data_IF_475491134241
#
_entry.id   IF_475491134241
#
_cell.length_a   1.000
_cell.length_b   1.000
_cell.length_c   1.000
_cell.angle_alpha   90.00
_cell.angle_beta   90.00
_cell.angle_gamma   90.00
#
_symmetry.space_group_name_H-M   'P 1'
#
loop_
_entity.id
_entity.type
_entity.pdbx_description
1 polymer ?
#
# COMPACT_ATOMS: atom_id res chain seq x y z
N UNK A 1 40.44 -5.36 -12.91
CA UNK A 1 40.01 -3.88 -13.35
C UNK A 1 38.32 -4.79 -13.03
N UNK A 2 37.95 -5.00 -11.81
CA UNK A 2 36.46 -5.51 -12.44
C UNK A 2 35.93 -4.37 -12.74
N UNK A 3 35.29 -4.58 -13.76
CA UNK A 3 33.77 -3.46 -13.94
C UNK A 3 32.26 -3.87 -13.29
N UNK A 4 32.31 -2.86 -12.22
CA UNK A 4 30.92 -3.34 -11.73
C UNK A 4 30.23 -2.27 -12.69
N UNK A 5 29.34 -3.40 -13.17
CA UNK A 5 28.40 -2.92 -14.14
C UNK A 5 27.48 -2.52 -13.68
N UNK A 6 27.04 -0.90 -13.51
CA UNK A 6 25.79 -0.04 -13.49
C UNK A 6 24.74 -0.16 -13.65
N UNK A 7 24.07 -1.50 -12.79
CA UNK A 7 23.15 -2.24 -13.50
C UNK A 7 21.85 -1.32 -13.09
N UNK A 8 21.67 0.09 -12.87
CA UNK A 8 20.63 0.88 -12.35
C UNK A 8 19.36 2.14 -13.59
N UNK A 9 19.81 0.86 -14.64
CA UNK A 9 19.24 1.77 -15.82
C UNK A 9 17.96 1.08 -16.33
N UNK A 10 17.46 -0.29 -15.99
CA UNK A 10 16.67 -1.24 -16.47
C UNK A 10 15.40 -0.39 -16.14
N UNK A 11 14.38 -0.61 -16.85
CA UNK A 11 12.97 -0.51 -15.65
C UNK A 11 12.77 -1.64 -14.98
N UNK A 12 11.65 -1.20 -14.27
CA UNK A 12 11.46 -2.56 -12.81
C UNK A 12 10.04 -2.94 -13.33
N UNK A 13 9.99 -3.44 -12.74
CA UNK A 13 8.32 -4.42 -12.82
C UNK A 13 8.00 -3.92 -11.32
N UNK A 14 6.18 -4.08 -11.80
CA UNK A 14 5.86 -3.80 -10.93
C UNK A 14 5.25 -5.16 -9.65
N UNK A 15 5.41 -5.09 -8.55
CA UNK A 15 5.42 -6.52 -7.83
C UNK A 15 3.68 -5.77 -7.34
N UNK A 16 2.11 -6.87 -7.36
CA UNK A 16 1.06 -5.95 -6.80
C UNK A 16 1.29 -6.12 -4.98
N UNK A 17 0.72 -4.60 -4.54
CA UNK A 17 0.38 -4.53 -3.21
C UNK A 17 0.05 -5.99 -2.07
N UNK A 18 -1.47 -6.61 -3.10
CA UNK A 18 -2.55 -6.82 -2.39
C UNK A 18 -3.11 -6.58 -0.92
N UNK A 19 -3.52 -5.52 -0.78
CA UNK A 19 -3.72 -5.01 0.90
C UNK A 19 -4.45 -6.43 1.86
N UNK A 20 -5.41 -7.07 0.92
CA UNK A 20 -6.38 -8.48 0.76
C UNK A 20 -5.13 -9.65 1.77
N UNK A 21 -3.72 -9.28 1.56
CA UNK A 21 -2.76 -10.80 1.80
C UNK A 21 -1.80 -10.30 2.51
N UNK A 22 -1.76 -8.97 3.10
CA UNK A 22 -1.05 -8.72 3.88
C UNK A 22 -1.13 -9.13 5.35
N UNK A 23 0.35 -10.16 5.83
CA UNK A 23 -0.36 -11.13 7.24
C UNK A 23 -0.44 -10.18 8.62
N UNK A 24 0.01 -8.68 8.90
CA UNK A 24 -0.10 -7.96 9.85
C UNK A 24 -0.31 -6.39 9.35
N UNK A 25 -1.42 -5.75 10.51
CA UNK A 25 -1.76 -4.60 10.67
C UNK A 25 -1.36 -3.82 11.13
N UNK A 26 -0.93 -2.66 11.68
CA UNK A 26 -0.66 -2.15 13.37
C UNK A 26 -2.27 -1.42 13.03
N UNK A 27 -2.51 -2.02 14.53
CA UNK A 27 -4.13 -1.82 14.43
C UNK A 27 -4.29 -0.34 15.85
N UNK A 28 -5.40 0.55 15.44
CA UNK A 28 -5.32 1.51 15.63
C UNK A 28 -6.67 1.37 16.77
N UNK A 29 -6.81 1.40 18.51
CA UNK A 29 -7.19 1.60 19.19
C UNK A 29 -8.49 0.46 19.33
N UNK A 30 -8.20 -0.69 20.34
CA UNK A 30 -9.30 -1.64 20.67
C UNK A 30 -10.69 -0.91 21.17
N UNK A 31 -11.98 -1.47 20.81
CA UNK A 31 -12.83 -0.81 21.36
C UNK A 31 -13.48 0.42 20.39
N UNK A 32 -13.06 0.67 19.23
CA UNK A 32 -14.01 1.79 18.43
C UNK A 32 -14.95 0.84 17.74
N UNK A 33 -16.32 2.03 17.20
CA UNK A 33 -16.87 1.61 15.98
C UNK A 33 -16.31 1.28 14.94
N UNK A 34 -14.92 1.73 14.82
CA UNK A 34 -14.69 1.30 13.29
C UNK A 34 -13.18 1.00 13.85
N UNK A 35 -12.80 -0.56 13.69
CA UNK A 35 -11.73 -0.93 13.69
C UNK A 35 -10.66 -0.81 12.61
N UNK A 36 -9.29 0.31 12.61
CA UNK A 36 -8.64 0.58 11.58
C UNK A 36 -7.27 0.11 11.89
N UNK A 37 -6.57 -0.79 10.82
CA UNK A 37 -5.60 -1.59 10.75
C UNK A 37 -4.46 -0.50 9.36
N UNK A 38 -3.29 -0.52 9.88
CA UNK A 38 -2.67 -0.17 8.26
C UNK A 38 -1.36 -1.11 8.71
N UNK A 39 -0.50 -0.65 7.39
CA UNK A 39 0.97 -0.85 7.62
C UNK A 39 1.48 0.12 6.35
N UNK A 40 2.49 0.53 6.88
CA UNK A 40 3.55 1.48 6.37
C UNK A 40 4.28 0.45 4.99
N UNK A 41 5.42 1.54 4.44
CA UNK A 41 6.47 0.82 3.41
C UNK A 41 5.76 -0.42 2.44
N UNK A 42 4.61 -0.39 2.12
CA UNK A 42 4.13 -1.94 1.64
C UNK A 42 4.40 -1.85 -0.19
N UNK A 43 5.19 -0.30 -0.54
CA UNK A 43 5.80 -0.81 -1.91
C UNK A 43 7.20 -1.22 -1.60
N UNK A 44 7.83 -0.60 -0.43
CA UNK A 44 9.39 -1.51 -0.03
C UNK A 44 9.08 -3.07 0.19
N UNK A 45 8.11 -3.49 0.73
CA UNK A 45 7.65 -4.68 1.35
C UNK A 45 7.15 -5.75 0.01
N UNK A 46 6.91 -5.29 -1.11
CA UNK A 46 6.97 -6.00 -2.39
C UNK A 46 7.75 -5.88 -3.39
N UNK A 47 9.35 -5.08 -2.99
CA UNK A 47 10.24 -5.12 -3.87
C UNK A 47 9.73 -4.11 -5.04
N UNK A 48 8.96 -2.90 -4.86
CA UNK A 48 9.00 -1.98 -5.60
C UNK A 48 9.66 -0.80 -5.77
N UNK A 49 11.20 -1.24 -5.74
CA UNK A 49 12.34 -0.55 -5.48
C UNK A 49 12.19 1.08 -6.48
N UNK A 50 11.92 1.06 -7.67
CA UNK A 50 12.03 2.24 -8.09
C UNK A 50 10.34 3.06 -7.95
N UNK A 51 9.37 2.46 -7.21
CA UNK A 51 8.23 3.50 -6.90
C UNK A 51 8.61 4.14 -5.45
N UNK A 52 9.15 3.23 -4.18
CA UNK A 52 9.89 3.86 -3.10
C UNK A 52 10.84 4.81 -3.26
N UNK A 53 11.63 4.77 -4.74
CA UNK A 53 12.27 5.89 -4.57
C UNK A 53 11.81 7.08 -5.56
N UNK A 54 10.23 6.94 -5.61
CA UNK A 54 9.61 8.40 -6.46
C UNK A 54 8.62 8.48 -5.25
N UNK A 55 8.34 7.91 -4.27
CA UNK A 55 7.85 7.91 -3.29
C UNK A 55 8.33 8.88 -2.23
N UNK A 56 9.53 8.14 -1.59
CA UNK A 56 10.45 9.47 -1.27
C UNK A 56 10.71 10.92 -2.08
N UNK A 57 11.24 10.65 -3.53
CA UNK A 57 11.16 11.77 -4.00
C UNK A 57 9.99 13.22 -3.95
N UNK A 58 8.96 12.57 -4.05
CA UNK A 58 7.70 12.93 -4.18
C UNK A 58 7.11 13.41 -2.71
N UNK A 59 7.37 13.38 -1.97
CA UNK A 59 6.82 12.70 -0.21
C UNK A 59 5.62 12.50 -0.76
N UNK A 60 5.54 11.22 -0.83
CA UNK A 60 4.85 10.33 -0.23
C UNK A 60 4.96 9.71 0.07
N UNK A 61 3.97 8.72 1.78
CA UNK A 61 3.81 7.48 2.33
C UNK A 61 2.34 6.97 1.61
N UNK A 62 2.96 5.58 1.21
CA UNK A 62 1.65 5.01 0.67
C UNK A 62 1.90 3.61 1.63
N UNK A 63 0.49 3.18 2.15
CA UNK A 63 0.07 2.91 3.13
C UNK A 63 -0.87 1.16 3.06
N UNK A 64 -1.15 0.35 3.15
CA UNK A 64 -2.03 -0.54 3.04
C UNK A 64 -3.20 -0.53 4.29
N UNK A 65 -4.53 -0.51 4.30
CA UNK A 65 -5.57 -0.46 5.23
C UNK A 65 -6.42 -1.18 5.31
N UNK A 66 -6.60 -1.71 6.55
CA UNK A 66 -7.82 -2.88 6.61
C UNK A 66 -8.70 -1.80 7.71
N UNK A 67 -9.91 -1.44 6.81
CA UNK A 67 -11.40 -0.59 7.80
C UNK A 67 -12.28 -2.14 7.49
N UNK A 68 -12.45 -1.90 9.07
CA UNK A 68 -13.58 -3.33 9.71
C UNK A 68 -15.15 -1.94 10.20
N UNK A 69 -16.02 -1.59 9.17
CA UNK A 69 -17.45 -1.61 9.95
C UNK A 69 -18.01 -2.68 11.25
N UNK A 70 -17.79 -1.62 12.61
CA UNK A 70 -19.08 -2.49 13.20
C UNK A 70 -20.03 -1.80 13.71
N UNK A 71 -20.07 -0.56 13.02
CA UNK A 71 -21.62 -0.17 13.31
C UNK A 71 -23.22 -1.11 12.38
N UNK A 72 -23.75 -0.51 12.95
CA UNK A 72 -25.18 -0.88 12.17
C UNK A 72 -25.75 -0.04 11.16
N UNK A 73 -25.29 0.58 10.40
CA UNK A 73 -24.98 1.02 9.27
C UNK A 73 -23.97 0.95 8.34
N UNK A 74 -24.11 1.55 6.88
CA UNK A 74 -23.44 1.75 5.85
C UNK A 74 -22.72 3.03 6.23
N UNK A 75 -21.62 3.01 6.16
CA UNK A 75 -20.23 4.07 6.11
C UNK A 75 -19.47 4.27 5.02
N UNK A 76 -19.58 5.61 4.52
CA UNK A 76 -18.98 6.22 3.21
C UNK A 76 -17.59 6.51 4.03
N UNK A 77 -16.37 5.65 3.43
CA UNK A 77 -14.92 6.08 4.04
C UNK A 77 -14.52 7.84 3.56
N UNK A 78 -15.02 8.70 2.76
CA UNK A 78 -14.44 9.63 2.07
C UNK A 78 -15.57 10.74 3.32
N UNK A 79 -16.85 10.28 3.23
CA UNK A 79 -18.27 11.44 3.87
C UNK A 79 -17.94 11.03 5.31
N UNK A 80 -18.06 9.91 6.06
CA UNK A 80 -18.47 9.23 7.39
C UNK A 80 -17.24 9.32 7.93
N UNK A 81 -16.03 9.11 7.82
CA UNK A 81 -14.82 9.17 8.49
C UNK A 81 -13.50 9.64 8.52
N UNK A 82 -13.21 10.32 9.49
CA UNK A 82 -11.86 10.95 9.73
C UNK A 82 -10.65 10.66 9.78
N UNK A 83 -9.86 10.46 8.57
CA UNK A 83 -8.61 9.95 9.10
C UNK A 83 -7.50 10.83 9.20
N UNK A 84 -7.17 10.22 10.41
CA UNK A 84 -5.75 11.02 11.32
C UNK A 84 -4.79 10.51 11.11
N UNK A 85 -3.45 11.36 11.05
CA UNK A 85 -2.59 11.13 11.20
C UNK A 85 -1.51 12.10 12.58
N UNK A 86 -0.90 11.26 13.26
CA UNK A 86 -0.82 11.87 14.34
C UNK A 86 -1.97 12.39 15.04
N UNK A 87 -2.34 13.32 15.29
CA UNK A 87 -3.40 14.25 15.84
C UNK A 87 -3.81 15.50 14.84
N UNK A 88 -4.12 15.23 13.76
CA UNK A 88 -4.60 15.95 12.83
C UNK A 88 -5.24 15.05 11.64
N UNK A 89 -6.00 15.77 11.22
CA UNK A 89 -7.40 14.95 10.29
C UNK A 89 -6.73 15.20 9.01
N UNK A 90 -6.30 14.35 7.81
CA UNK A 90 -5.51 14.17 6.51
C UNK A 90 -6.40 13.88 5.36
N UNK A 91 -6.65 14.11 4.22
CA UNK A 91 -7.00 14.04 3.22
C UNK A 91 -6.43 12.88 2.09
N UNK A 92 -6.70 11.35 2.14
CA UNK A 92 -5.58 10.98 1.02
C UNK A 92 -5.01 11.57 -0.49
N UNK A 93 -4.58 11.02 -0.90
CA UNK A 93 -4.45 11.29 -2.26
C UNK A 93 -5.15 10.28 -2.89
N UNK A 94 -5.78 10.80 -3.45
CA UNK A 94 -6.89 9.46 -4.86
C UNK A 94 -5.79 8.62 -5.39
N UNK A 95 -6.25 7.30 -5.58
CA UNK A 95 -5.38 6.61 -6.15
C UNK A 95 -4.92 6.88 -7.83
N UNK A 96 -5.68 7.47 -8.63
CA UNK A 96 -5.52 7.76 -10.16
C UNK A 96 -4.24 9.18 -9.87
N UNK A 97 -4.30 9.68 -8.82
CA UNK A 97 -3.34 11.18 -8.91
C UNK A 97 -2.20 10.52 -8.19
N UNK A 98 -1.90 9.79 -7.24
CA UNK A 98 -0.90 9.11 -6.45
C UNK A 98 -0.12 8.22 -7.75
N UNK A 99 -1.11 7.63 -8.71
CA UNK A 99 -0.27 6.45 -9.78
C UNK A 99 0.55 7.58 -10.42
N UNK A 100 0.01 8.27 -10.96
CA UNK A 100 0.06 9.57 -11.48
C UNK A 100 1.87 10.15 -11.23
N UNK A 101 1.91 10.80 -10.22
CA UNK A 101 2.93 10.61 -9.95
C UNK A 101 3.98 9.90 -9.04
N UNK A 102 3.98 8.66 -9.05
CA UNK A 102 4.55 7.97 -8.46
C UNK A 102 5.24 7.07 -10.16
N UNK A 103 4.23 7.31 -10.83
CA UNK A 103 4.96 6.80 -12.46
C UNK A 103 6.52 6.60 -12.63
N UNK A 104 7.04 5.59 -13.40
CA UNK A 104 8.48 5.48 -13.74
C UNK A 104 8.25 6.31 -14.61
N UNK A 105 9.46 6.97 -15.52
CA UNK A 105 9.69 8.24 -16.51
C UNK A 105 10.19 6.85 -17.63
N UNK A 106 9.05 6.81 -18.77
CA UNK A 106 9.45 5.73 -20.05
C UNK A 106 10.26 6.65 -20.82
N UNK A 107 10.27 8.09 -21.03
CA UNK A 107 10.87 9.04 -21.97
C UNK A 107 12.16 8.62 -21.75
N UNK A 108 12.55 8.59 -20.92
CA UNK A 108 13.90 8.28 -20.32
C UNK A 108 14.96 7.38 -21.32
N UNK A 109 14.28 5.96 -21.38
CA UNK A 109 14.73 4.70 -22.13
C UNK A 109 15.01 5.35 -23.59
N UNK A 110 14.56 6.76 -24.22
CA UNK A 110 14.98 6.93 -25.07
C UNK A 110 15.82 7.29 -25.37
N UNK A 111 16.84 7.03 -24.74
CA UNK A 111 18.33 7.67 -24.84
C UNK A 111 19.30 6.27 -25.25
N UNK A 112 18.43 4.92 -24.63
CA UNK A 112 19.24 4.23 -25.11
C UNK A 112 18.84 3.66 -27.01
N UNK A 113 18.65 4.41 -27.17
CA UNK A 113 18.05 4.43 -28.80
C UNK A 113 19.72 5.14 -29.78
N UNK A 114 20.89 5.66 -28.85
CA UNK A 114 22.00 6.37 -29.35
C UNK A 114 22.90 4.84 -29.19
N UNK A 115 22.74 3.73 -27.96
CA UNK A 115 23.80 3.03 -27.94
C UNK A 115 23.54 1.69 -29.02
N UNK A 116 24.26 1.68 -30.05
CA UNK A 116 24.56 0.59 -30.82
C UNK A 116 25.63 0.43 -31.17
N UNK A 117 26.21 -0.63 -31.37
CA UNK A 117 27.16 -1.54 -30.94
C UNK A 117 27.82 -2.36 -33.18
N UNK A 118 29.06 -2.22 -32.81
CA UNK A 118 29.89 -2.76 -33.78
C UNK A 118 30.70 -3.93 -33.42
N UNK A 119 29.62 -4.94 -33.72
CA UNK A 119 30.49 -6.36 -33.83
C UNK A 119 31.57 -6.86 -35.18
N UNK A 120 32.81 -7.19 -34.35
CA UNK A 120 33.84 -7.53 -35.33
C UNK A 120 34.75 -5.94 -35.77
N UNK A 121 35.20 -6.27 -36.46
CA UNK A 121 36.55 -4.91 -37.53
C UNK A 121 37.45 -5.20 -36.83
N UNK A 122 38.77 -4.81 -37.31
CA UNK A 122 39.89 -4.51 -36.49
C UNK A 122 40.07 -2.94 -36.79
N UNK A 123 40.79 -2.73 -35.19
CA UNK A 123 41.51 -1.71 -34.71
C UNK A 123 42.30 -0.77 -35.30
N UNK A 124 42.32 -0.20 -36.20
CA UNK A 124 43.48 0.84 -36.18
C UNK A 124 44.65 1.50 -34.97
N UNK A 125 45.28 1.17 -34.36
CA UNK A 125 45.73 1.03 -33.03
C UNK A 125 46.70 2.60 -33.21
N UNK A 126 47.02 3.41 -34.75
CA UNK A 126 47.05 4.46 -34.63
C UNK A 126 46.04 5.58 -34.86
N UNK A 127 45.05 5.38 -35.04
CA UNK A 127 43.53 6.06 -35.29
C UNK A 127 42.43 5.91 -34.40
N UNK A 128 42.06 4.88 -33.68
CA UNK A 128 41.20 4.34 -33.02
C UNK A 128 40.24 3.74 -33.72
N UNK A 129 40.32 4.24 -35.11
CA UNK A 129 39.19 3.84 -35.78
C UNK A 129 39.49 2.27 -36.28
N UNK A 130 37.64 1.86 -36.00
CA UNK A 130 37.58 0.13 -36.74
C UNK A 130 36.80 0.19 -37.87
N UNK A 131 37.43 -0.79 -38.45
CA UNK A 131 37.62 -0.98 -39.83
C UNK A 131 36.72 -2.02 -40.03
N UNK A 132 36.08 -2.82 -40.79
CA UNK A 132 35.34 -4.06 -41.47
C UNK A 132 34.48 -4.81 -40.37
N UNK A 133 33.71 -3.57 -39.56
CA UNK A 133 32.89 -4.28 -38.09
C UNK A 133 31.44 -4.27 -38.70
N UNK A 134 30.41 -4.42 -38.53
CA UNK A 134 28.87 -4.91 -38.15
C UNK A 134 28.00 -4.01 -37.86
N UNK A 135 27.81 -3.20 -37.88
CA UNK A 135 26.82 -2.18 -37.30
C UNK A 135 25.53 -3.23 -36.73
N UNK A 136 25.41 -3.20 -35.44
CA UNK A 136 24.05 -4.02 -35.08
C UNK A 136 23.36 -2.36 -34.47
N UNK A 137 22.29 -2.26 -35.14
CA UNK A 137 21.31 -1.06 -34.14
C UNK A 137 20.69 -1.78 -32.88
N UNK A 138 21.01 -2.44 -31.87
CA UNK A 138 20.62 -2.46 -30.38
C UNK A 138 20.21 -1.34 -29.82
N UNK A 139 20.21 -0.17 -29.93
CA UNK A 139 19.87 0.52 -29.08
C UNK A 139 18.44 0.86 -28.99
N UNK A 140 17.64 0.83 -30.32
CA UNK A 140 16.12 1.07 -30.54
C UNK A 140 15.44 -0.64 -29.85
N UNK A 141 16.08 -1.62 -29.96
CA UNK A 141 15.81 -2.55 -29.26
C UNK A 141 15.18 -2.54 -27.45
N UNK A 142 16.88 -1.95 -27.55
CA UNK A 142 16.97 -1.43 -25.35
C UNK A 142 16.20 -1.06 -25.24
N UNK A 143 15.77 0.11 -25.50
CA UNK A 143 14.99 1.27 -25.66
C UNK A 143 13.19 1.00 -25.74
N UNK A 144 13.04 0.05 -26.39
CA UNK A 144 11.42 -0.43 -26.91
C UNK A 144 10.97 -1.24 -25.97
N UNK A 145 12.73 -2.27 -25.30
CA UNK A 145 11.96 -3.24 -24.34
C UNK A 145 11.79 -2.92 -22.39
N UNK A 146 12.63 -1.51 -22.58
CA UNK A 146 12.59 -1.02 -21.36
C UNK A 146 11.17 -0.38 -21.28
N UNK A 147 10.96 0.86 -22.47
CA UNK A 147 9.35 1.48 -22.61
C UNK A 147 8.30 0.87 -22.09
N UNK A 148 8.27 -0.33 -22.78
CA UNK A 148 7.03 -1.47 -22.63
C UNK A 148 7.15 -1.96 -21.38
N UNK A 149 8.33 -2.82 -20.83
CA UNK A 149 8.18 -2.97 -19.21
C UNK A 149 7.92 -1.94 -18.51
N UNK A 150 8.41 -0.66 -18.48
CA UNK A 150 7.90 0.39 -17.58
C UNK A 150 6.58 0.85 -18.17
N UNK A 151 6.12 1.06 -18.90
CA UNK A 151 4.75 1.26 -19.74
C UNK A 151 3.77 -0.01 -18.75
N UNK A 152 3.91 -0.83 -19.21
CA UNK A 152 3.23 -1.95 -18.47
C UNK A 152 2.91 -2.09 -16.55
N UNK A 153 4.32 -2.22 -16.02
CA UNK A 153 4.36 -1.97 -14.59
C UNK A 153 3.67 -1.00 -14.31
N UNK A 154 3.45 0.70 -14.94
CA UNK A 154 2.83 1.74 -14.33
C UNK A 154 1.46 1.47 -15.18
N UNK A 155 1.01 0.98 -15.70
CA UNK A 155 -0.29 0.53 -16.10
C UNK A 155 -1.08 -0.32 -14.74
N UNK A 156 0.04 -1.29 -14.14
CA UNK A 156 -0.23 -2.26 -13.51
C UNK A 156 -0.58 -1.53 -12.26
N UNK A 157 0.55 -0.51 -11.69
CA UNK A 157 0.19 -0.13 -10.71
C UNK A 157 -1.16 0.99 -10.05
N UNK A 158 -0.92 1.65 -11.24
CA UNK A 158 -2.06 2.79 -11.84
C UNK A 158 -4.08 1.49 -11.40
N UNK A 159 -3.64 0.68 -12.17
CA UNK A 159 -4.81 -0.52 -12.00
C UNK A 159 -5.14 -0.81 -10.64
N UNK A 160 -4.09 -1.04 -9.56
CA UNK A 160 -4.25 -1.79 -8.45
C UNK A 160 -4.44 -0.52 -7.32
N UNK A 161 -4.50 0.59 -7.44
CA UNK A 161 -4.26 2.13 -6.74
C UNK A 161 -5.41 2.47 -6.86
N UNK A 162 -6.36 2.07 -8.05
CA UNK A 162 -7.49 2.80 -8.39
C UNK A 162 -8.48 1.48 -7.71
N UNK A 163 -8.46 0.20 -8.29
CA UNK A 163 -9.30 -0.55 -7.40
C UNK A 163 -9.12 -1.12 -5.80
N UNK A 164 -8.43 -0.72 -5.41
CA UNK A 164 -8.19 -0.37 -4.05
C UNK A 164 -8.17 0.92 -3.16
N UNK A 165 -8.73 2.24 -4.37
CA UNK A 165 -8.93 3.44 -3.16
C UNK A 165 -10.10 3.13 -2.85
N UNK A 166 -10.02 3.28 -1.57
CA UNK A 166 -11.25 3.83 -0.21
C UNK A 166 -12.08 4.94 -0.81
N UNK A 167 -11.71 5.88 -1.65
CA UNK A 167 -12.67 6.95 -2.27
C UNK A 167 -13.65 6.87 -2.31
N UNK A 168 -14.76 6.93 -1.78
CA UNK A 168 -16.36 7.13 -2.18
C UNK A 168 -16.80 5.21 -1.76
N UNK A 169 -15.78 4.28 -0.91
CA UNK A 169 -15.96 3.28 -0.91
C UNK A 169 -17.40 2.59 0.14
N UNK A 170 -18.46 2.52 -0.16
CA UNK A 170 -19.42 2.10 1.55
C UNK A 170 -18.89 1.00 1.88
N UNK A 171 -19.13 0.63 3.33
CA UNK A 171 -18.47 0.00 4.21
C UNK A 171 -19.41 -0.54 4.75
N UNK A 172 -20.48 -1.70 4.38
CA UNK A 172 -21.73 -2.27 5.07
C UNK A 172 -21.63 -2.69 6.23
N UNK A 173 -22.14 -2.74 7.65
CA UNK A 173 -22.37 -3.47 8.64
C UNK A 173 -21.37 -4.86 9.17
N UNK A 174 -20.43 -4.77 9.22
CA UNK A 174 -19.70 -6.01 9.81
C UNK A 174 -18.71 -6.26 8.96
N UNK A 175 -18.79 -5.57 7.71
CA UNK A 175 -17.85 -6.02 6.55
C UNK A 175 -16.62 -5.43 7.33
N UNK A 176 -15.41 -5.93 6.26
CA UNK A 176 -13.91 -5.65 6.27
C UNK A 176 -13.70 -4.96 4.91
N UNK A 177 -13.20 -4.02 4.62
CA UNK A 177 -12.82 -3.69 3.52
C UNK A 177 -11.38 -3.24 3.65
N UNK A 178 -10.45 -3.60 2.35
CA UNK A 178 -9.18 -3.13 2.39
C UNK A 178 -8.69 -2.02 1.34
N UNK A 179 -7.63 -1.30 1.41
CA UNK A 179 -7.31 -0.54 0.72
C UNK A 179 -5.84 -0.11 0.54
N UNK A 180 -5.53 1.06 -0.60
CA UNK A 180 -4.43 1.35 -0.21
C UNK A 180 -4.64 3.19 -0.38
N UNK A 181 -3.87 3.73 0.75
CA UNK A 181 -3.93 5.28 1.45
C UNK A 181 -2.63 5.58 0.70
N UNK A 182 -2.51 6.49 -0.20
CA UNK A 182 -1.42 7.40 -0.76
C UNK A 182 -1.54 8.83 0.45
N UNK A 183 -0.71 9.23 0.99
CA UNK A 183 -0.24 10.22 2.01
C UNK A 183 0.48 11.59 1.23
N UNK A 184 0.55 12.72 2.07
CA UNK A 184 1.39 13.73 1.14
C UNK A 184 2.09 14.02 2.38
N UNK A 185 3.44 13.61 3.24
CA UNK A 185 4.10 13.65 4.07
C UNK A 185 5.24 13.26 3.82
N UNK A 186 6.16 14.49 4.64
CA UNK A 186 7.29 14.47 5.29
C UNK A 186 8.13 13.50 5.71
N UNK A 187 7.26 13.24 6.47
CA UNK A 187 7.28 11.95 7.94
C UNK A 187 6.01 11.06 8.27
N UNK A 188 7.01 10.18 9.08
CA UNK A 188 5.66 8.91 9.64
C UNK A 188 5.36 9.56 10.88
N UNK A 189 3.52 9.24 10.65
CA UNK A 189 2.96 9.44 12.22
C UNK A 189 2.31 8.31 12.51
N UNK A 190 1.55 7.82 13.32
CA UNK A 190 0.30 6.73 13.51
C UNK A 190 -0.87 7.29 12.57
N UNK A 191 -1.59 6.49 12.24
CA UNK A 191 -2.55 6.84 11.63
C UNK A 191 -3.37 6.40 12.78
N UNK A 192 -5.09 7.00 12.47
CA UNK A 192 -6.44 6.32 13.14
C UNK A 192 -7.47 6.92 12.31
N UNK A 193 -8.38 6.21 12.39
CA UNK A 193 -9.57 6.40 12.00
C UNK A 193 -10.87 6.24 12.71
N UNK A 194 -11.13 7.57 12.56
CA UNK A 194 -12.89 8.41 13.70
C UNK A 194 -14.04 8.44 12.67
N UNK A 195 -14.99 8.12 13.43
CA UNK A 195 -16.27 8.71 12.50
C UNK A 195 -16.19 10.08 13.05
N UNK A 196 -16.74 11.04 11.76
CA UNK A 196 -17.05 12.26 11.70
C UNK A 196 -18.05 12.65 12.78
N UNK A 197 -18.17 13.76 13.51
CA UNK A 197 -19.26 13.79 14.26
C UNK A 197 -20.67 14.18 13.80
N UNK A 198 -21.68 13.39 14.24
CA UNK A 198 -23.05 13.52 13.35
C UNK A 198 -23.45 12.42 12.38
N UNK A 199 -21.87 11.52 12.29
CA UNK A 199 -22.57 10.12 12.11
C UNK A 199 -22.69 8.73 13.15
N UNK A 200 -22.57 9.59 14.03
CA UNK A 200 -22.91 8.34 15.61
C UNK A 200 -24.36 7.52 15.77
N UNK A 201 -23.95 6.19 15.50
CA UNK A 201 -25.33 5.29 15.70
C UNK A 201 -25.01 4.05 16.40
N UNK A 202 -25.46 3.98 17.33
CA UNK A 202 -25.50 2.86 18.14
C UNK A 202 -24.50 1.90 17.86
N UNK A 203 -23.45 2.04 18.55
CA UNK A 203 -22.27 1.23 18.66
C UNK A 203 -22.74 0.39 19.70
N UNK A 204 -22.62 -0.84 19.50
CA UNK A 204 -23.14 -1.96 21.00
C UNK A 204 -21.49 -2.77 20.96
N UNK A 205 -20.85 -1.96 21.84
CA UNK A 205 -19.50 -2.86 22.30
C UNK A 205 -19.44 -4.47 21.98
N UNK A 206 -19.36 -5.11 21.90
CA UNK A 206 -19.06 -6.90 22.14
C UNK A 206 -19.56 -6.50 23.64
N UNK A 207 -20.15 -6.88 24.15
CA UNK A 207 -20.51 -7.60 25.23
C UNK A 207 -19.64 -8.41 26.11
N UNK A 208 -18.57 -8.05 27.53
CA UNK A 208 -18.15 -8.76 27.82
C UNK A 208 -18.55 -9.97 28.31
N UNK A 209 -19.05 -11.30 28.05
CA UNK A 209 -19.34 -12.41 28.58
C UNK A 209 -20.30 -12.34 29.71
N UNK A 210 -21.68 -12.26 29.98
CA UNK A 210 -22.50 -11.89 30.95
C UNK A 210 -21.64 -13.36 31.74
N UNK A 211 -20.80 -12.54 32.24
CA UNK A 211 -20.66 -13.90 33.81
C UNK A 211 -21.82 -14.35 34.86
N UNK A 212 -22.73 -15.08 34.56
CA UNK A 212 -24.30 -15.46 35.13
C UNK A 212 -23.65 -15.63 36.38
N UNK A 213 -24.06 -15.04 37.54
CA UNK A 213 -24.23 -14.66 39.29
C UNK A 213 -23.81 -16.17 39.19
N UNK A 214 -22.87 -16.99 39.91
CA UNK A 214 -22.51 -18.46 40.30
C UNK A 214 -23.68 -18.47 40.97
N UNK A 215 -24.64 -19.50 40.85
CA UNK A 215 -25.54 -20.53 41.54
C UNK A 215 -25.93 -20.01 42.85
N UNK A 216 -26.80 -18.84 43.74
CA UNK A 216 -26.42 -19.10 45.33
C UNK A 216 -26.38 -20.44 46.14
N UNK A 217 -25.35 -20.38 46.62
CA UNK A 217 -25.15 -21.85 47.56
C UNK A 217 -26.47 -22.29 47.96
N UNK A 218 -26.78 -23.07 48.07
CA UNK A 218 -28.13 -23.86 48.81
C UNK A 218 -28.69 -23.63 49.82
N UNK A 219 -29.64 -23.06 50.69
CA UNK A 219 -29.99 -22.75 52.17
C UNK A 219 -29.01 -24.29 52.80
N UNK A 220 -28.56 -23.59 54.01
CA UNK A 220 -28.15 -25.17 54.86
C UNK A 220 -29.44 -25.58 55.10
N UNK A 221 -29.57 -26.71 55.72
CA UNK A 221 -30.60 -27.93 55.85
C UNK A 221 -30.66 -27.49 57.01
N UNK A 222 -32.35 -27.60 57.31
CA UNK A 222 -33.03 -27.26 58.66
C UNK A 222 -32.34 -28.81 59.97
N UNK A 223 -31.48 -28.01 61.15
CA UNK A 223 -31.12 -28.96 62.31
C UNK A 223 -32.60 -29.85 62.73
N UNK A 224 -32.77 -30.94 62.98
CA UNK A 224 -33.96 -31.33 63.33
C UNK A 224 -34.09 -30.58 64.87
N UNK A 225 -35.05 -30.46 65.25
CA UNK A 225 -35.76 -29.84 66.51
C UNK A 225 -35.42 -31.39 67.32
N UNK A 226 -34.78 -30.87 68.70
CA UNK A 226 -34.67 -31.67 69.91
C UNK A 226 -36.10 -31.49 70.85
N UNK A 227 -36.77 -32.05 70.68
CA UNK A 227 -37.81 -32.15 71.60
C UNK A 227 -37.36 -32.87 73.23
N UNK A 228 -37.66 -32.08 74.18
CA UNK A 228 -37.84 -32.34 75.35
C UNK A 228 -37.42 -31.42 75.87
#
# INVERSE_FOLDING_TARGET
MSLLALTTGCAGSYAPIRPDRIATYQASATNSPVEFGYQYDVLRLHGNKKYVKKEAKRGYHVAAVRVTNRTERDLNFSRDLNLLYGDRPIMPVGGTAAAQDLKQGVAIYLLYVLLNFNVGGTVNNTTGATTGGTFVPTGPFIAGGNMLGASQANKNMRKEFEDFDLANRIIKPGETVYGILSLRENSVAPMRLELRPGTESTYVPATAPVVLPAPMPAPPAASPRRDN
#
